data_IF_256910029892
#
_entry.id   IF_256910029892
#
_cell.length_a   1.000
_cell.length_b   1.000
_cell.length_c   1.000
_cell.angle_alpha   90.00
_cell.angle_beta   90.00
_cell.angle_gamma   90.00
#
_symmetry.space_group_name_H-M   'P 1'
#
loop_
_entity.id
_entity.type
_entity.pdbx_description
1 polymer ?
#
# COMPACT_ATOMS: atom_id res chain seq x y z
N UNK A 1 -26.95 -9.78 -18.73
CA UNK A 1 -26.04 -11.27 -18.34
C UNK A 1 -25.16 -11.56 -19.81
N UNK A 2 -26.04 -11.78 -21.07
CA UNK A 2 -25.18 -11.29 -22.30
C UNK A 2 -24.13 -10.65 -22.26
N UNK A 3 -22.80 -11.11 -22.66
CA UNK A 3 -21.70 -10.16 -22.88
C UNK A 3 -20.64 -10.57 -21.62
N UNK A 4 -20.93 -11.32 -21.03
CA UNK A 4 -20.30 -11.23 -19.20
C UNK A 4 -19.29 -12.61 -19.29
N UNK A 5 -18.19 -12.40 -19.24
CA UNK A 5 -16.79 -13.14 -19.45
C UNK A 5 -17.00 -14.19 -18.13
N UNK A 6 -16.94 -15.38 -18.01
CA UNK A 6 -17.49 -16.28 -16.88
C UNK A 6 -15.91 -16.74 -16.26
N UNK A 7 -14.95 -16.85 -17.31
CA UNK A 7 -13.84 -17.73 -17.15
C UNK A 7 -13.21 -17.34 -15.54
N UNK A 8 -12.95 -18.45 -14.87
CA UNK A 8 -11.94 -18.61 -13.61
C UNK A 8 -11.32 -17.31 -13.70
N UNK A 9 -10.36 -16.90 -14.64
CA UNK A 9 -9.66 -16.09 -14.32
C UNK A 9 -9.77 -14.79 -14.74
N UNK A 10 -10.93 -14.42 -15.36
CA UNK A 10 -11.48 -13.37 -15.63
C UNK A 10 -12.43 -12.21 -14.36
N UNK A 11 -12.92 -13.76 -13.52
CA UNK A 11 -13.42 -13.10 -12.35
C UNK A 11 -12.31 -12.74 -11.07
N UNK A 12 -11.42 -13.81 -11.21
CA UNK A 12 -10.01 -13.32 -10.36
C UNK A 12 -9.67 -12.13 -10.31
N UNK A 13 -9.29 -11.95 -11.94
CA UNK A 13 -8.89 -10.70 -12.34
C UNK A 13 -9.77 -9.29 -11.90
N UNK A 14 -11.07 -9.37 -11.74
CA UNK A 14 -12.14 -8.40 -11.45
C UNK A 14 -11.72 -8.18 -9.85
N UNK A 15 -11.72 -9.67 -9.01
CA UNK A 15 -11.92 -9.64 -7.56
C UNK A 15 -10.34 -8.69 -7.54
N UNK A 16 -8.84 -8.73 -7.93
CA UNK A 16 -7.66 -8.12 -8.02
C UNK A 16 -7.77 -6.56 -8.13
N UNK A 17 -8.64 -6.38 -9.35
CA UNK A 17 -8.79 -4.81 -9.21
C UNK A 17 -10.01 -4.16 -8.34
N UNK A 18 -11.09 -4.97 -7.80
CA UNK A 18 -11.32 -4.80 -6.93
C UNK A 18 -10.62 -4.66 -5.36
N UNK A 19 -9.94 -5.82 -4.90
CA UNK A 19 -8.71 -5.38 -4.16
C UNK A 19 -8.13 -3.84 -3.84
N UNK A 20 -7.66 -3.69 -4.98
CA UNK A 20 -7.14 -2.32 -5.07
C UNK A 20 -7.72 -0.86 -4.47
N UNK A 21 -8.74 -0.95 -4.84
CA UNK A 21 -9.93 -0.02 -4.53
C UNK A 21 -9.92 0.15 -2.93
N UNK A 22 -9.83 -0.72 -2.03
CA UNK A 22 -9.74 -1.12 -0.82
C UNK A 22 -8.14 -1.26 -0.23
N UNK A 23 -6.96 -0.57 -0.82
CA UNK A 23 -5.95 -0.31 -0.90
C UNK A 23 -5.97 0.64 0.67
N UNK A 24 -4.85 0.95 1.38
CA UNK A 24 -4.41 1.86 2.53
C UNK A 24 -4.53 1.29 3.66
N UNK A 25 -5.17 0.23 4.13
CA UNK A 25 -5.37 -0.11 5.35
C UNK A 25 -3.86 -0.40 6.09
N UNK A 26 -2.77 -0.40 5.06
CA UNK A 26 -1.78 -0.81 6.00
C UNK A 26 -1.06 0.49 6.22
N UNK A 27 -1.42 1.79 5.49
CA UNK A 27 -0.90 3.60 6.25
C UNK A 27 -1.47 3.75 7.82
N UNK A 28 -2.79 3.32 8.00
CA UNK A 28 -4.06 3.63 8.80
C UNK A 28 -2.69 2.31 10.36
N UNK A 29 -1.85 1.44 10.43
CA UNK A 29 -1.21 0.76 11.14
C UNK A 29 -0.28 1.42 11.70
N UNK A 30 0.47 1.94 10.27
CA UNK A 30 1.65 2.84 10.89
C UNK A 30 1.50 4.30 11.77
N UNK A 31 0.39 4.32 12.08
CA UNK A 31 0.22 5.59 12.55
C UNK A 31 -1.00 5.03 13.96
N UNK A 32 -1.12 3.76 13.77
CA UNK A 32 -2.07 2.92 15.13
C UNK A 32 -1.09 3.00 16.49
N UNK A 33 0.11 2.72 16.48
CA UNK A 33 0.78 2.76 17.68
C UNK A 33 0.88 4.00 18.71
N UNK A 34 0.62 5.41 17.94
CA UNK A 34 0.26 6.65 18.66
C UNK A 34 -0.41 6.64 19.26
N UNK A 35 -1.53 6.50 18.73
CA UNK A 35 -3.23 6.25 19.20
C UNK A 35 -2.84 6.18 20.51
N UNK A 36 -3.28 6.32 22.04
CA UNK A 36 -3.12 6.15 22.97
C UNK A 36 -4.40 5.83 23.71
N UNK A 37 -5.39 4.66 22.96
CA UNK A 37 -6.68 4.12 23.27
C UNK A 37 -6.65 3.49 24.24
N UNK A 38 -7.94 3.77 24.85
CA UNK A 38 -8.23 2.99 26.11
C UNK A 38 -8.70 1.74 25.70
N UNK A 39 -8.26 0.85 26.53
CA UNK A 39 -8.38 -0.87 26.06
C UNK A 39 -8.27 -0.90 24.61
N UNK A 40 -6.77 -0.77 23.86
CA UNK A 40 -6.59 -1.06 22.38
C UNK A 40 -6.89 -2.24 21.85
N UNK A 41 -6.35 -3.51 23.11
CA UNK A 41 -7.03 -4.68 22.26
C UNK A 41 -8.00 -5.07 21.84
N UNK A 42 -9.24 -4.31 22.53
CA UNK A 42 -10.45 -4.72 22.02
C UNK A 42 -11.10 -3.53 20.85
N UNK A 43 -10.62 -2.48 21.12
CA UNK A 43 -10.45 -0.99 20.16
C UNK A 43 -10.60 -1.39 18.95
N UNK A 44 -9.14 -1.86 18.87
CA UNK A 44 -8.58 -1.55 17.47
C UNK A 44 -9.24 -3.06 16.36
N UNK A 45 -9.71 -3.81 16.94
CA UNK A 45 -10.16 -4.67 15.72
C UNK A 45 -11.55 -4.19 15.43
N UNK A 46 -12.68 -3.72 16.47
CA UNK A 46 -13.47 -3.06 16.28
C UNK A 46 -13.21 -1.77 15.44
N UNK A 47 -12.55 -0.86 15.52
CA UNK A 47 -12.34 -0.31 14.20
C UNK A 47 -11.83 -0.36 13.25
N UNK A 48 -11.22 -1.37 12.95
CA UNK A 48 -11.06 -2.06 11.55
C UNK A 48 -11.91 -2.72 11.21
N UNK A 49 -12.83 -3.59 11.68
CA UNK A 49 -14.16 -3.96 11.23
C UNK A 49 -15.11 -3.27 10.86
N UNK A 50 -15.19 -2.56 11.81
CA UNK A 50 -16.43 -0.98 11.27
C UNK A 50 -16.27 -0.32 10.30
N UNK A 51 -14.65 0.31 10.31
CA UNK A 51 -13.94 1.05 9.05
C UNK A 51 -14.34 0.23 7.35
N UNK A 52 -14.08 -1.43 7.87
CA UNK A 52 -13.87 -1.93 6.21
C UNK A 52 -15.87 -2.23 6.22
N UNK A 53 -16.06 -2.80 6.69
CA UNK A 53 -17.82 -2.49 6.72
C UNK A 53 -18.68 -1.04 5.99
N UNK A 54 -18.06 -0.07 6.48
CA UNK A 54 -18.46 1.00 5.91
C UNK A 54 -17.99 1.13 4.50
N UNK A 55 -16.36 1.31 4.50
CA UNK A 55 -16.37 1.24 3.00
C UNK A 55 -16.79 0.73 1.59
N UNK A 56 -17.16 -0.73 2.53
CA UNK A 56 -18.05 -1.68 1.78
C UNK A 56 -19.31 -1.59 0.88
N UNK A 57 -19.76 -0.56 2.26
CA UNK A 57 -21.23 -0.51 1.84
C UNK A 57 -21.58 0.70 0.95
N UNK A 58 -20.35 1.93 1.22
CA UNK A 58 -20.34 3.22 0.25
C UNK A 58 -19.41 2.54 -1.01
N UNK A 59 -19.00 1.40 -1.24
CA UNK A 59 -18.29 1.89 -3.00
C UNK A 59 -19.57 0.39 -3.65
N UNK A 60 -20.51 -0.41 -2.23
CA UNK A 60 -21.68 -0.50 -3.24
C UNK A 60 -22.63 0.06 -3.48
N UNK A 61 -23.18 1.23 -3.01
CA UNK A 61 -24.06 2.06 -2.87
C UNK A 61 -23.54 2.73 -4.32
N UNK A 62 -22.50 3.55 -4.54
CA UNK A 62 -21.60 4.07 -5.44
C UNK A 62 -21.81 3.56 -6.84
N UNK A 63 -21.71 2.26 -6.63
CA UNK A 63 -21.72 1.18 -7.74
C UNK A 63 -22.68 1.09 -8.45
N UNK A 64 -23.96 0.97 -7.32
CA UNK A 64 -25.62 0.82 -7.91
C UNK A 64 -25.68 2.50 -8.13
N UNK A 65 -25.11 3.38 -7.79
CA UNK A 65 -26.17 4.87 -8.44
C UNK A 65 -25.23 4.69 -9.66
N UNK A 66 -24.00 4.52 -10.07
CA UNK A 66 -23.66 4.62 -11.63
C UNK A 66 -24.36 3.26 -12.00
N UNK A 67 -24.63 2.28 -11.65
CA UNK A 67 -25.55 1.43 -12.89
C UNK A 67 -27.18 1.22 -12.96
N UNK A 68 -27.67 2.76 -11.95
CA UNK A 68 -28.89 2.82 -12.55
C UNK A 68 -28.87 4.50 -13.32
N UNK A 69 -27.80 4.94 -14.00
CA UNK A 69 -27.79 5.90 -14.77
C UNK A 69 -27.34 5.81 -16.11
N UNK A 70 -25.79 4.93 -15.97
CA UNK A 70 -25.36 4.72 -16.96
C UNK A 70 -25.58 3.58 -17.53
N UNK A 71 -25.65 2.96 -18.98
CA UNK A 71 -25.10 1.80 -19.34
C UNK A 71 -24.26 1.03 -18.87
N UNK A 72 -23.81 -0.31 -19.30
CA UNK A 72 -22.08 -0.49 -19.32
C UNK A 72 -21.40 -0.26 -20.40
N UNK A 73 -21.86 -0.19 -21.48
CA UNK A 73 -21.46 0.70 -22.36
C UNK A 73 -20.61 1.79 -22.33
N UNK A 74 -21.62 3.05 -21.13
CA UNK A 74 -20.94 4.28 -21.11
C UNK A 74 -19.88 4.19 -20.35
N UNK A 75 -19.86 2.79 -19.31
CA UNK A 75 -18.92 3.05 -18.30
C UNK A 75 -17.45 2.23 -18.61
N UNK A 76 -18.02 1.26 -19.68
CA UNK A 76 -16.45 0.39 -20.02
C UNK A 76 -15.97 1.86 -21.10
N UNK A 77 -16.12 2.77 -21.82
CA UNK A 77 -16.27 3.93 -22.75
C UNK A 77 -15.65 4.67 -22.22
N UNK A 78 -15.93 5.10 -21.47
CA UNK A 78 -15.68 6.46 -20.01
C UNK A 78 -14.21 6.47 -19.43
N UNK A 79 -13.62 7.01 -20.16
CA UNK A 79 -11.83 7.74 -19.38
C UNK A 79 -12.28 7.91 -17.94
N UNK A 80 -13.15 8.34 -17.22
CA UNK A 80 -13.96 8.65 -15.68
C UNK A 80 -15.25 8.75 -15.85
N UNK A 81 -15.26 7.51 -15.42
CA UNK A 81 -16.58 7.26 -14.47
C UNK A 81 -17.60 8.22 -13.73
N UNK A 82 -16.80 9.06 -13.22
CA UNK A 82 -17.66 9.80 -12.06
C UNK A 82 -17.95 11.56 -12.89
N UNK A 83 -17.12 11.61 -14.01
CA UNK A 83 -17.50 12.85 -14.85
C UNK A 83 -18.20 12.31 -15.81
N UNK A 84 -18.99 11.38 -16.33
CA UNK A 84 -19.74 10.94 -17.09
C UNK A 84 -20.72 11.09 -16.00
N UNK A 85 -21.01 10.37 -15.21
CA UNK A 85 -22.03 10.08 -14.20
C UNK A 85 -22.83 11.77 -14.29
N UNK A 86 -22.19 12.52 -13.26
CA UNK A 86 -22.18 14.13 -12.86
C UNK A 86 -22.92 14.45 -14.57
N UNK A 87 -22.20 14.33 -15.36
CA UNK A 87 -22.45 15.02 -16.73
C UNK A 87 -24.07 14.64 -17.53
N UNK A 88 -24.38 13.20 -16.89
CA UNK A 88 -25.75 12.68 -16.89
C UNK A 88 -27.12 13.30 -15.73
N UNK A 89 -26.34 13.65 -14.95
CA UNK A 89 -27.46 13.62 -13.94
C UNK A 89 -28.08 14.98 -13.53
N UNK A 90 -26.39 16.02 -13.23
CA UNK A 90 -26.17 17.63 -13.23
C UNK A 90 -26.92 18.12 -14.13
N UNK A 91 -25.69 17.69 -15.51
CA UNK A 91 -25.26 18.26 -16.76
C UNK A 91 -23.72 18.71 -16.62
N UNK A 92 -23.41 19.19 -17.50
CA UNK A 92 -21.82 19.65 -18.59
C UNK A 92 -21.02 20.63 -17.15
N UNK A 93 -21.81 21.57 -16.56
CA UNK A 93 -21.22 22.57 -16.26
C UNK A 93 -20.50 22.07 -14.22
N UNK A 94 -21.75 21.07 -13.51
CA UNK A 94 -21.41 20.89 -12.47
C UNK A 94 -19.82 19.30 -12.85
N UNK A 95 -19.89 18.87 -13.95
CA UNK A 95 -18.87 17.68 -14.45
C UNK A 95 -17.39 18.15 -14.83
N UNK A 96 -17.65 19.80 -15.39
CA UNK A 96 -16.08 20.36 -15.02
C UNK A 96 -15.23 20.50 -13.72
N UNK A 97 -16.07 20.63 -12.52
CA UNK A 97 -15.31 20.23 -11.23
C UNK A 97 -15.04 19.19 -10.61
N UNK A 98 -15.50 17.92 -11.23
CA UNK A 98 -14.94 17.08 -10.98
C UNK A 98 -14.13 16.21 -10.84
N UNK A 99 -13.08 16.21 -11.96
CA UNK A 99 -11.12 16.29 -12.12
C UNK A 99 -10.63 17.13 -10.86
N UNK A 100 -11.18 18.73 -11.16
CA UNK A 100 -10.96 18.60 -9.79
C UNK A 100 -10.73 18.55 -8.04
N UNK A 101 -11.91 18.26 -7.57
CA UNK A 101 -11.97 17.62 -6.61
C UNK A 101 -11.37 16.02 -6.69
N UNK A 102 -11.55 15.73 -7.78
CA UNK A 102 -10.63 14.18 -7.82
C UNK A 102 -9.34 14.72 -7.20
N UNK A 103 -8.64 15.59 -7.81
CA UNK A 103 -7.28 16.00 -7.87
C UNK A 103 -7.00 16.51 -6.67
N UNK A 104 -8.20 17.04 -5.68
CA UNK A 104 -7.98 17.25 -4.19
C UNK A 104 -7.93 16.19 -3.55
N UNK A 105 -8.46 14.93 -3.69
CA UNK A 105 -8.85 13.88 -3.11
C UNK A 105 -7.15 13.48 -3.15
N UNK A 106 -6.58 13.09 -4.10
CA UNK A 106 -5.44 12.46 -4.66
C UNK A 106 -4.63 13.11 -4.42
N UNK A 107 -4.42 14.49 -3.62
CA UNK A 107 -3.04 15.20 -2.96
C UNK A 107 -3.50 14.30 -1.70
N UNK A 108 -4.84 14.14 -1.02
CA UNK A 108 -4.72 13.50 0.06
C UNK A 108 -4.36 12.23 -0.01
N UNK A 109 -4.47 11.57 -0.90
CA UNK A 109 -3.61 10.51 -0.36
C UNK A 109 -2.47 10.20 -0.48
N UNK A 110 -1.64 11.07 -1.23
CA UNK A 110 -0.41 11.81 -1.82
C UNK A 110 0.61 11.70 -0.17
N UNK A 111 -0.34 12.85 0.27
CA UNK A 111 0.21 13.16 1.50
C UNK A 111 0.12 11.64 2.22
N UNK A 112 -0.38 11.18 2.76
CA UNK A 112 -0.46 9.92 3.82
C UNK A 112 0.47 8.51 3.19
N UNK A 113 0.54 8.45 1.78
CA UNK A 113 1.55 7.89 1.18
C UNK A 113 2.68 8.48 1.86
N UNK A 114 2.80 9.54 1.92
CA UNK A 114 4.95 10.53 1.99
C UNK A 114 4.83 10.05 3.47
N UNK A 115 3.89 9.96 4.25
CA UNK A 115 3.96 9.69 5.58
C UNK A 115 4.59 8.09 5.70
N UNK A 116 3.48 7.08 5.19
CA UNK A 116 3.45 6.18 5.83
C UNK A 116 5.19 5.38 4.79
N UNK A 117 5.10 5.90 3.35
CA UNK A 117 6.04 5.07 2.71
C UNK A 117 7.42 6.28 2.03
N UNK A 118 7.53 7.22 2.86
CA UNK A 118 8.54 8.10 2.55
C UNK A 118 9.57 7.82 1.33
N UNK A 119 10.30 7.07 1.93
CA UNK A 119 11.72 6.44 0.76
C UNK A 119 11.26 5.69 -0.64
N UNK A 120 9.87 4.86 -0.54
CA UNK A 120 9.05 4.67 -1.63
C UNK A 120 8.72 5.92 -2.42
N UNK A 121 8.27 6.45 -1.74
CA UNK A 121 7.18 7.80 -2.60
C UNK A 121 8.68 8.66 -3.58
N UNK A 122 10.07 9.06 -2.69
CA UNK A 122 10.87 9.24 -3.85
C UNK A 122 11.56 8.53 -4.59
N UNK A 123 11.35 7.72 -3.91
CA UNK A 123 11.89 6.63 -5.48
C UNK A 123 11.27 6.69 -6.44
N UNK A 124 9.89 6.50 -6.34
CA UNK A 124 8.53 6.64 -7.15
C UNK A 124 8.62 7.86 -8.11
N UNK A 125 8.80 8.77 -7.78
CA UNK A 125 8.60 10.14 -7.89
C UNK A 125 9.81 10.10 -9.04
N UNK A 126 11.26 9.62 -8.93
CA UNK A 126 12.23 9.81 -9.47
C UNK A 126 11.61 8.43 -10.79
N UNK A 127 11.22 7.35 -10.85
CA UNK A 127 10.94 6.76 -11.74
C UNK A 127 9.74 7.46 -12.11
N UNK A 128 8.77 8.14 -12.04
CA UNK A 128 7.84 8.90 -12.76
C UNK A 128 7.84 9.61 -13.78
N UNK A 129 9.50 10.43 -13.86
CA UNK A 129 10.19 11.03 -14.32
C UNK A 129 11.11 10.20 -15.62
N UNK A 130 11.65 9.43 -15.43
CA UNK A 130 12.58 8.16 -15.97
C UNK A 130 11.24 7.49 -16.98
N UNK A 131 10.40 7.40 -17.53
CA UNK A 131 9.43 6.31 -17.93
C UNK A 131 7.95 6.17 -17.44
N UNK A 132 7.44 5.00 -18.32
CA UNK A 132 5.80 4.88 -18.21
C UNK A 132 5.16 4.60 -17.04
N UNK A 133 4.74 5.07 -16.23
CA UNK A 133 3.88 5.11 -14.95
C UNK A 133 2.85 3.92 -14.94
N UNK A 134 2.42 3.49 -16.07
CA UNK A 134 1.44 2.10 -15.91
C UNK A 134 2.69 0.91 -15.86
N UNK A 135 3.62 0.46 -16.33
CA UNK A 135 4.54 -0.56 -16.04
C UNK A 135 5.36 0.07 -14.35
N UNK A 136 5.50 0.79 -14.17
CA UNK A 136 6.25 1.43 -12.79
C UNK A 136 4.73 0.40 -11.57
N UNK A 137 3.53 0.92 -11.80
CA UNK A 137 2.51 0.58 -11.12
C UNK A 137 2.47 -0.76 -11.01
N UNK A 138 2.58 -1.30 -11.85
CA UNK A 138 2.84 -2.78 -11.99
C UNK A 138 4.16 -3.56 -11.54
N UNK A 139 5.05 -3.61 -11.66
CA UNK A 139 6.42 -3.75 -10.95
C UNK A 139 6.14 -3.35 -9.58
N UNK A 140 5.60 -2.08 -9.49
CA UNK A 140 5.72 -1.86 -7.43
C UNK A 140 4.55 -2.81 -7.10
N UNK A 141 3.55 -3.18 -7.56
CA UNK A 141 2.34 -4.30 -7.03
C UNK A 141 3.00 -5.31 -7.16
N UNK A 142 3.56 -6.03 -8.06
CA UNK A 142 4.24 -7.21 -7.55
C UNK A 142 5.62 -7.50 -6.31
N UNK A 143 6.06 -6.10 -6.45
CA UNK A 143 7.07 -6.23 -5.10
C UNK A 143 6.17 -5.83 -3.90
N UNK A 144 4.86 -4.98 -3.86
CA UNK A 144 4.23 -4.70 -2.57
C UNK A 144 3.15 -6.29 -2.52
N UNK A 145 3.11 -7.13 -3.41
CA UNK A 145 2.57 -8.22 -3.02
C UNK A 145 3.57 -9.38 -2.08
N UNK A 146 4.87 -9.29 -2.74
CA UNK A 146 5.87 -10.21 -2.34
C UNK A 146 6.55 -9.58 -0.73
N UNK A 147 6.17 -8.76 -0.61
CA UNK A 147 6.61 -7.63 0.81
C UNK A 147 5.82 -8.36 1.84
N UNK A 148 4.24 -8.19 1.21
CA UNK A 148 3.34 -8.81 2.25
C UNK A 148 3.07 -10.24 2.36
N UNK A 149 3.50 -10.85 1.68
CA UNK A 149 3.42 -12.31 1.09
C UNK A 149 4.87 -12.83 2.51
N UNK A 150 5.62 -12.66 2.49
CA UNK A 150 6.90 -12.51 3.06
C UNK A 150 6.29 -12.00 4.15
N UNK A 151 6.28 -11.01 4.33
CA UNK A 151 5.83 -10.58 6.35
C UNK A 151 4.62 -11.25 7.12
N UNK A 152 3.52 -11.89 5.96
CA UNK A 152 2.40 -12.85 6.63
C UNK A 152 3.29 -13.87 6.89
N UNK A 153 4.06 -14.64 5.72
CA UNK A 153 5.09 -16.26 6.37
C UNK A 153 5.87 -15.78 7.55
N UNK A 154 6.86 -14.71 7.93
CA UNK A 154 7.55 -14.04 9.23
C UNK A 154 6.27 -14.45 10.27
N UNK A 155 4.90 -13.75 10.18
CA UNK A 155 4.23 -13.82 11.14
C UNK A 155 3.42 -15.19 11.20
N UNK A 156 3.22 -16.00 10.03
CA UNK A 156 3.03 -17.39 10.85
C UNK A 156 4.09 -18.41 11.63
N UNK A 157 5.39 -18.10 11.09
CA UNK A 157 6.56 -18.69 11.87
C UNK A 157 6.28 -17.82 13.31
N UNK A 158 6.61 -16.63 13.54
CA UNK A 158 6.47 -16.11 14.92
C UNK A 158 5.11 -16.61 15.69
N UNK A 159 4.19 -17.06 15.37
CA UNK A 159 3.01 -17.52 15.74
C UNK A 159 3.67 -18.84 16.25
N UNK A 160 3.70 -19.75 14.79
CA UNK A 160 4.00 -21.16 15.32
C UNK A 160 5.41 -21.50 16.67
N UNK A 161 6.22 -20.37 16.37
CA UNK A 161 7.64 -21.06 17.16
C UNK A 161 7.35 -20.13 18.66
N UNK A 162 5.73 -19.13 18.82
CA UNK A 162 5.67 -18.64 19.87
C UNK A 162 7.02 -17.81 20.51
N UNK A 163 7.76 -16.70 19.74
CA UNK A 163 8.54 -16.09 20.46
C UNK A 163 7.57 -14.74 21.26
N UNK A 164 8.71 -14.41 21.80
CA UNK A 164 8.08 -13.44 23.06
C UNK A 164 7.81 -11.81 22.06
N UNK A 165 6.36 -11.52 22.27
CA UNK A 165 6.50 -10.02 21.71
C UNK A 165 5.67 -8.83 22.67
N UNK A 166 6.01 -8.02 22.17
CA UNK A 166 5.29 -6.62 23.00
C UNK A 166 4.59 -7.23 23.94
N UNK A 167 4.27 -6.05 25.10
CA UNK A 167 3.77 -6.47 26.21
C UNK A 167 2.18 -6.30 25.77
N UNK A 168 1.59 -5.77 24.87
CA UNK A 168 0.02 -5.53 24.74
C UNK A 168 -0.29 -6.01 23.70
N UNK A 169 -0.30 -7.73 23.12
CA UNK A 169 -0.53 -7.70 21.42
C UNK A 169 -2.00 -8.33 21.63
N UNK A 170 -2.38 -7.83 20.42
CA UNK A 170 -4.11 -8.61 20.27
C UNK A 170 -3.67 -9.89 19.60
N UNK A 171 -4.87 -10.94 20.47
CA UNK A 171 -4.76 -11.96 19.65
C UNK A 171 -5.31 -12.61 19.26
N UNK A 172 -5.43 -12.98 17.97
CA UNK A 172 -5.79 -13.15 16.60
C UNK A 172 -5.35 -15.28 16.68
N UNK A 173 -6.64 -15.95 15.93
CA UNK A 173 -6.12 -17.08 15.51
C UNK A 173 -5.13 -17.09 14.32
N UNK A 174 -4.55 -17.98 14.76
CA UNK A 174 -3.24 -18.30 13.23
C UNK A 174 -4.13 -18.87 12.04
N UNK A 175 -5.13 -19.01 12.37
CA UNK A 175 -6.00 -19.40 10.63
C UNK A 175 -6.00 -18.07 9.83
N UNK A 176 -6.23 -16.58 10.34
CA UNK A 176 -6.63 -15.65 9.67
C UNK A 176 -5.17 -15.44 8.56
N UNK A 177 -3.81 -15.51 9.53
CA UNK A 177 -2.89 -15.46 8.64
C UNK A 177 -2.42 -16.29 7.58
N UNK A 178 -2.79 -17.36 7.57
CA UNK A 178 -2.71 -18.35 6.57
C UNK A 178 -3.54 -18.44 5.80
N UNK A 179 -4.81 -17.87 6.34
CA UNK A 179 -5.82 -18.01 5.10
C UNK A 179 -5.47 -16.72 3.98
N UNK A 180 -5.06 -15.71 4.79
CA UNK A 180 -4.06 -14.47 4.08
C UNK A 180 -3.36 -14.93 2.82
N UNK A 181 -2.24 -15.59 3.91
CA UNK A 181 -1.25 -16.16 2.93
C UNK A 181 -1.33 -16.78 1.62
N UNK A 182 -2.33 -17.96 2.27
CA UNK A 182 -3.10 -18.47 0.47
C UNK A 182 -3.75 -17.78 0.03
N UNK A 183 -3.98 -16.75 0.20
CA UNK A 183 -4.93 -15.80 -0.62
C UNK A 183 -4.04 -15.18 -1.89
N UNK A 184 -2.96 -14.38 -0.82
CA UNK A 184 -1.97 -13.75 -1.80
C UNK A 184 -1.19 -14.54 -2.89
N UNK A 185 -0.78 -15.97 -2.20
CA UNK A 185 -0.43 -16.63 -3.30
C UNK A 185 -0.94 -17.20 -4.38
N UNK A 186 -2.02 -17.05 -4.38
CA UNK A 186 -3.25 -17.37 -5.28
C UNK A 186 -3.13 -15.79 -6.07
N UNK A 187 -3.43 -14.80 -5.69
CA UNK A 187 -3.65 -13.39 -6.77
C UNK A 187 -1.81 -13.12 -7.51
N UNK A 188 -0.85 -13.34 -6.86
CA UNK A 188 0.68 -13.15 -7.43
C UNK A 188 0.65 -14.35 -8.75
N UNK A 189 -0.46 -14.96 -9.05
CA UNK A 189 -0.53 -16.24 -10.37
C UNK A 189 -0.68 -15.11 -11.35
N UNK A 190 -1.82 -13.85 -11.02
CA UNK A 190 -2.52 -13.05 -12.06
C UNK A 190 -1.41 -12.04 -12.75
N UNK A 191 -0.75 -11.09 -12.12
CA UNK A 191 0.62 -10.35 -12.52
C UNK A 191 1.29 -11.56 -13.23
N UNK A 192 1.97 -12.32 -12.87
CA UNK A 192 2.75 -13.40 -13.77
C UNK A 192 2.02 -13.94 -14.88
N UNK A 193 0.75 -14.30 -15.22
CA UNK A 193 -0.09 -14.29 -16.38
C UNK A 193 -0.05 -13.26 -17.37
N UNK A 194 -0.62 -12.25 -16.84
CA UNK A 194 -1.04 -11.43 -17.93
C UNK A 194 0.21 -10.42 -18.29
N UNK A 195 1.39 -10.34 -17.33
CA UNK A 195 2.24 -9.49 -17.99
C UNK A 195 3.67 -10.12 -16.98
N UNK A 196 4.71 -11.33 -17.63
CA UNK A 196 5.31 -12.45 -17.15
C UNK A 196 6.51 -11.05 -17.19
N UNK A 197 6.52 -10.17 -18.19
CA UNK A 197 8.17 -9.43 -17.86
C UNK A 197 8.46 -8.46 -17.08
N UNK A 198 7.00 -7.70 -16.67
CA UNK A 198 6.73 -6.78 -15.48
C UNK A 198 6.99 -7.64 -14.36
N UNK A 199 6.47 -8.82 -13.96
CA UNK A 199 6.66 -9.45 -12.68
C UNK A 199 7.82 -9.92 -12.46
N UNK A 200 8.54 -10.66 -13.39
CA UNK A 200 9.99 -10.60 -13.40
C UNK A 200 11.01 -10.30 -12.92
N UNK A 201 10.79 -8.88 -13.41
CA UNK A 201 11.23 -7.23 -12.87
C UNK A 201 11.08 -7.07 -11.56
N UNK A 202 9.35 -7.10 -11.11
CA UNK A 202 9.43 -7.37 -9.78
C UNK A 202 10.25 -8.07 -8.43
N UNK A 203 10.20 -9.11 -9.24
CA UNK A 203 10.87 -10.41 -8.76
C UNK A 203 12.53 -10.05 -8.25
N UNK A 204 12.97 -9.55 -9.41
CA UNK A 204 14.92 -9.19 -9.58
C UNK A 204 14.34 -7.92 -8.51
N UNK A 205 13.68 -6.96 -8.72
CA UNK A 205 14.04 -5.37 -7.34
C UNK A 205 13.71 -6.21 -6.13
N UNK A 206 12.94 -7.14 -5.47
CA UNK A 206 12.97 -7.80 -4.33
C UNK A 206 13.99 -8.14 -4.30
N UNK A 207 14.33 -9.38 -4.68
CA UNK A 207 15.69 -9.89 -4.24
C UNK A 207 17.48 -9.30 -4.72
N UNK A 208 17.08 -8.21 -5.39
CA UNK A 208 17.99 -7.34 -5.41
C UNK A 208 18.01 -6.09 -3.92
N UNK A 209 16.98 -5.95 -3.56
CA UNK A 209 16.85 -5.26 -2.22
C UNK A 209 17.72 -6.16 -0.72
N UNK A 210 17.17 -7.80 -0.97
CA UNK A 210 17.98 -8.22 0.30
C UNK A 210 19.41 -8.58 -0.36
N UNK A 211 20.00 -8.64 -1.42
CA UNK A 211 21.46 -8.34 -1.84
C UNK A 211 22.15 -6.91 -1.54
N UNK A 212 21.30 -5.60 -1.72
CA UNK A 212 21.78 -4.50 -1.21
C UNK A 212 21.98 -4.68 0.13
N UNK A 213 20.94 -4.89 1.04
CA UNK A 213 21.06 -5.46 2.65
C UNK A 213 22.38 -5.58 3.12
N UNK A 214 22.20 -7.39 2.58
CA UNK A 214 23.88 -7.70 2.98
C UNK A 214 25.08 -7.50 2.19
N UNK A 215 25.66 -6.50 1.34
CA UNK A 215 26.55 -5.92 0.45
C UNK A 215 26.78 -4.49 1.46
N UNK A 216 25.63 -3.96 1.76
CA UNK A 216 25.88 -2.63 2.28
C UNK A 216 26.11 -3.15 4.15
N UNK A 217 25.60 -4.09 4.76
CA UNK A 217 26.03 -4.04 5.80
C UNK A 217 27.29 -4.64 6.08
N UNK A 218 27.98 -5.80 5.16
CA UNK A 218 29.41 -5.88 4.74
C UNK A 218 30.48 -5.14 4.72
N UNK A 219 29.84 -3.72 3.77
CA UNK A 219 30.72 -3.07 4.02
C UNK A 219 30.44 -1.85 5.26
N UNK A 220 29.42 -1.95 5.25
CA UNK A 220 29.89 -0.69 6.73
C UNK A 220 30.39 -1.47 7.78
N UNK A 221 30.05 -3.08 8.29
CA UNK A 221 30.94 -3.36 9.22
C UNK A 221 32.23 -3.49 8.55
N UNK A 222 32.86 -3.63 7.71
CA UNK A 222 34.58 -3.86 7.48
C UNK A 222 35.09 -2.21 7.21
N UNK A 223 34.05 -1.08 6.94
CA UNK A 223 35.02 -0.23 6.72
C UNK A 223 34.69 1.04 7.32
N UNK A 224 35.81 1.72 8.27
CA UNK A 224 35.53 2.49 8.98
C UNK A 224 35.22 4.27 8.15
N UNK A 225 36.01 3.78 6.96
CA UNK A 225 35.98 5.66 6.31
C UNK A 225 34.57 5.55 6.16
N UNK A 226 33.68 4.86 5.79
CA UNK A 226 32.28 4.70 5.42
C UNK A 226 31.53 5.77 6.50
N UNK A 227 31.58 5.14 7.74
CA UNK A 227 31.10 5.62 9.33
C UNK A 227 31.62 7.14 9.41
N UNK A 228 32.62 7.48 8.89
CA UNK A 228 33.37 8.76 8.52
C UNK A 228 32.36 9.86 7.77
N UNK A 229 32.24 9.51 6.56
CA UNK A 229 31.42 9.72 5.39
C UNK A 229 29.89 10.63 6.35
N UNK A 230 29.05 9.12 6.68
CA UNK A 230 28.11 8.92 6.85
C UNK A 230 28.16 10.41 7.83
N UNK A 231 28.58 10.21 8.89
CA UNK A 231 28.41 11.55 10.51
C UNK A 231 28.53 12.72 9.60
N UNK A 232 29.74 12.94 8.58
CA UNK A 232 29.63 14.28 7.72
C UNK A 232 28.76 14.65 7.06
N UNK A 233 27.85 14.01 5.87
CA UNK A 233 26.72 13.64 5.13
C UNK A 233 25.52 14.47 5.94
N UNK A 234 25.80 13.23 7.25
CA UNK A 234 24.20 13.61 8.67
C UNK A 234 24.55 14.63 8.81
N UNK A 235 26.20 15.75 9.80
CA UNK A 235 26.01 16.87 10.31
C UNK A 235 25.20 17.63 8.73
N UNK A 236 26.21 17.66 7.81
CA UNK A 236 25.77 18.43 6.80
C UNK A 236 24.11 18.53 6.44
N UNK A 237 23.38 17.53 5.97
CA UNK A 237 22.42 17.76 6.03
C UNK A 237 21.48 18.11 7.23
N UNK A 238 21.99 18.10 8.83
CA UNK A 238 21.38 18.83 10.23
C UNK A 238 21.14 20.00 9.48
N UNK A 239 22.62 20.58 9.35
CA UNK A 239 22.70 21.79 9.16
C UNK A 239 21.79 22.87 7.82
N UNK A 240 21.63 21.93 6.93
CA UNK A 240 21.08 22.29 5.46
C UNK A 240 19.53 22.13 6.00
N UNK A 241 18.96 21.29 6.49
CA UNK A 241 17.46 21.19 6.69
C UNK A 241 16.78 21.61 8.51
N UNK A 242 17.86 21.87 9.25
CA UNK A 242 17.50 22.38 10.51
C UNK A 242 16.95 21.11 11.47
N UNK A 243 17.56 20.00 11.18
CA UNK A 243 17.20 19.59 12.12
C UNK A 243 17.93 18.48 12.88
N UNK A 244 17.38 17.68 14.29
CA UNK A 244 17.91 17.08 15.14
C UNK A 244 17.92 16.07 15.05
N UNK A 245 18.97 15.22 15.17
CA UNK A 245 18.72 13.85 15.47
C UNK A 245 17.87 13.26 16.65
N UNK A 246 17.10 12.56 16.28
CA UNK A 246 15.92 12.26 17.58
C UNK A 246 16.96 11.08 18.48
N UNK A 247 17.20 11.52 19.40
CA UNK A 247 17.89 11.24 20.88
C UNK A 247 16.44 9.89 21.41
N UNK A 248 17.11 8.76 21.31
CA UNK A 248 15.53 7.87 21.29
C UNK A 248 15.57 8.01 23.23
N UNK A 249 14.11 6.45 23.19
CA UNK A 249 13.86 6.97 24.73
C UNK A 249 15.14 6.56 25.64
N UNK A 250 16.09 6.33 25.23
CA UNK A 250 17.08 5.91 26.47
C UNK A 250 18.29 7.29 26.43
N UNK A 251 17.89 8.27 25.45
CA UNK A 251 19.22 9.56 26.35
C UNK A 251 18.07 10.57 26.42
N UNK A 252 16.99 10.31 27.42
CA UNK A 252 16.10 11.55 28.21
C UNK A 252 15.97 10.85 29.32
N UNK A 253 16.81 10.40 30.35
CA UNK A 253 17.37 9.68 31.68
C UNK A 253 18.55 10.34 32.08
N UNK A 254 19.05 11.45 30.84
CA UNK A 254 20.31 11.74 31.59
C UNK A 254 20.69 13.00 31.13
N UNK A 255 19.27 13.48 31.08
CA UNK A 255 19.25 15.32 31.13
C UNK A 255 18.76 15.95 32.11
#
# INVERSE_FOLDING_TARGET
MKGSDWKPGAIVLAIYQGNWAFGGFTTLNYGSEEIQIENFRKTLPRACLGGLVISAIIYVLVNVSYFAILTPKEIIDSSAVATTFIQRTVGNGAAFAVPAVVGFLLIGTLNGDVFSWSRFTLTSIIFAFLGDTDQLVDYLNVVGMLTTVFALLVLVIIKWKKMPIASDPVKYSIFWPILNLIIMIALLVIPIQQDPISSIIGFSMFLAGVVVYFVVKFIVTHTEFLGVIDRKLTHFCQILTWTIVDSGPEEKTHM
#
